data_IF_204500363707
#
_entry.id   IF_204500363707
#
_cell.length_a   1.000
_cell.length_b   1.000
_cell.length_c   1.000
_cell.angle_alpha   90.00
_cell.angle_beta   90.00
_cell.angle_gamma   90.00
#
_symmetry.space_group_name_H-M   'P 1'
#
loop_
_entity.id
_entity.type
_entity.pdbx_description
1 polymer ?
#
# COMPACT_ATOMS: atom_id res chain seq x y z
N UNK A 1 -8.91 3.45 1.43
CA UNK A 1 -8.99 1.90 2.23
C UNK A 1 -7.74 1.52 3.19
N UNK A 2 -8.44 0.47 3.94
CA UNK A 2 -7.68 0.11 4.97
C UNK A 2 -7.22 -1.50 4.71
N UNK A 3 -5.68 -1.77 4.13
CA UNK A 3 -5.32 -2.84 3.88
C UNK A 3 -4.46 -3.73 5.10
N UNK A 4 -4.67 -5.08 5.59
CA UNK A 4 -4.12 -5.67 6.53
C UNK A 4 -3.25 -6.84 6.17
N UNK A 5 -1.99 -7.03 6.80
CA UNK A 5 -1.83 -8.34 6.76
C UNK A 5 -1.69 -8.78 8.20
N UNK A 6 -3.08 -10.00 7.90
CA UNK A 6 -3.44 -10.77 9.00
C UNK A 6 -2.42 -11.61 10.05
N UNK A 7 -1.16 -11.82 9.34
CA UNK A 7 -0.17 -12.61 10.01
C UNK A 7 0.93 -11.74 10.85
N UNK A 8 1.18 -10.53 10.14
CA UNK A 8 1.95 -9.46 10.96
C UNK A 8 1.36 -9.01 11.74
N UNK A 9 0.16 -8.55 11.48
CA UNK A 9 -0.62 -7.58 11.71
C UNK A 9 -0.30 -6.14 11.65
N UNK A 10 0.29 -5.79 10.67
CA UNK A 10 0.82 -4.77 9.80
C UNK A 10 -0.08 -4.13 8.80
N UNK A 11 -0.70 -2.50 9.27
CA UNK A 11 -1.57 -2.18 8.01
C UNK A 11 -1.19 -1.04 7.26
N UNK A 12 -1.39 -0.57 6.44
CA UNK A 12 -1.63 0.25 5.09
C UNK A 12 -3.22 1.09 4.90
N UNK A 13 -3.00 2.16 4.33
CA UNK A 13 -4.09 2.74 3.30
C UNK A 13 -3.17 2.62 2.21
N UNK A 14 -4.18 2.56 1.04
CA UNK A 14 -4.42 2.08 -0.02
C UNK A 14 -5.61 2.86 -0.73
N UNK A 15 -5.24 4.13 -1.38
CA UNK A 15 -6.09 5.12 -2.15
C UNK A 15 -5.40 5.50 -3.38
N UNK A 16 -6.66 5.94 -3.98
CA UNK A 16 -6.30 6.47 -5.26
C UNK A 16 -6.16 7.88 -5.30
N UNK A 17 -5.02 8.49 -5.46
CA UNK A 17 -4.59 9.90 -5.77
C UNK A 17 -4.40 10.34 -6.99
N UNK A 18 -5.06 12.22 -7.35
CA UNK A 18 -4.67 12.67 -8.81
C UNK A 18 -3.08 13.33 -8.51
N UNK A 19 -2.55 13.05 -9.46
CA UNK A 19 -0.58 13.44 -9.55
C UNK A 19 -0.46 13.92 -10.54
N UNK A 20 -0.72 15.32 -10.80
CA UNK A 20 -0.11 15.83 -12.33
C UNK A 20 -1.33 15.82 -13.19
N UNK A 21 -2.60 15.86 -12.74
CA UNK A 21 -3.29 15.36 -13.51
C UNK A 21 -3.95 14.11 -14.17
N UNK A 22 -2.89 13.22 -13.60
CA UNK A 22 -3.57 11.89 -14.15
C UNK A 22 -3.54 10.72 -12.62
N UNK A 23 -4.39 9.98 -12.54
CA UNK A 23 -4.31 8.94 -11.68
C UNK A 23 -3.31 8.24 -11.20
N UNK A 24 -2.89 8.23 -10.17
CA UNK A 24 -1.78 7.15 -9.15
C UNK A 24 -2.66 6.88 -8.30
N UNK A 25 -1.82 5.66 -7.12
CA UNK A 25 -2.28 5.06 -5.74
C UNK A 25 -1.41 5.23 -5.04
N UNK A 26 -1.55 5.46 -3.71
CA UNK A 26 -0.75 5.79 -2.56
C UNK A 26 -0.85 4.63 -1.65
N UNK A 27 0.16 3.61 -1.28
CA UNK A 27 0.31 2.74 -0.15
C UNK A 27 1.08 3.67 1.34
N UNK A 28 0.39 3.87 1.72
CA UNK A 28 0.61 4.47 2.84
C UNK A 28 0.92 3.41 4.63
N UNK A 29 2.19 3.75 5.17
CA UNK A 29 2.18 2.64 6.34
C UNK A 29 1.37 3.56 7.20
N UNK A 30 0.99 2.69 8.24
CA UNK A 30 -0.51 3.42 9.72
C UNK A 30 0.85 2.42 10.36
N UNK A 31 0.75 3.35 11.44
CA UNK A 31 1.60 3.15 12.77
C UNK A 31 2.77 3.15 12.51
N UNK A 32 3.88 1.85 13.06
CA UNK A 32 5.32 1.51 12.59
C UNK A 32 4.98 0.60 11.47
N UNK A 33 4.56 0.39 10.81
CA UNK A 33 4.43 -0.50 9.39
C UNK A 33 5.21 0.61 8.23
N UNK A 34 5.91 -0.05 7.86
CA UNK A 34 6.78 0.45 6.67
C UNK A 34 6.71 0.08 5.40
N UNK A 35 6.53 0.79 3.83
CA UNK A 35 6.27 0.38 2.75
C UNK A 35 7.88 0.78 2.30
N UNK A 36 7.75 -0.87 1.51
CA UNK A 36 8.80 -1.08 1.13
C UNK A 36 9.54 -0.05 -0.63
N UNK A 37 10.66 0.30 -0.93
CA UNK A 37 10.83 1.03 -1.77
C UNK A 37 11.26 -0.24 -3.18
N UNK A 38 11.67 0.70 -3.95
CA UNK A 38 12.13 0.27 -5.27
C UNK A 38 13.34 -0.60 -4.90
N UNK A 39 14.39 -0.21 -4.20
CA UNK A 39 15.90 -0.51 -3.65
C UNK A 39 15.87 -1.35 -2.39
N UNK A 40 14.65 -1.79 -1.78
CA UNK A 40 14.24 -2.09 -0.79
C UNK A 40 14.54 -0.94 0.26
N UNK A 41 14.29 0.09 0.08
CA UNK A 41 14.49 1.15 1.23
C UNK A 41 13.06 1.06 1.65
N UNK A 42 13.07 1.56 3.39
CA UNK A 42 11.80 1.48 4.00
C UNK A 42 11.32 2.84 3.61
N UNK A 43 9.92 3.39 3.57
CA UNK A 43 9.00 3.88 3.54
C UNK A 43 8.02 4.66 4.17
N UNK A 44 7.90 5.88 4.51
CA UNK A 44 6.41 5.50 5.15
C UNK A 44 5.08 5.66 4.08
N UNK A 45 5.68 6.06 2.85
CA UNK A 45 4.84 5.61 1.52
C UNK A 45 5.49 5.58 0.45
N UNK A 46 4.27 4.90 -0.46
CA UNK A 46 5.16 4.90 -2.00
C UNK A 46 3.60 5.14 -2.72
N UNK A 47 4.46 5.94 -3.99
CA UNK A 47 3.03 6.31 -5.06
C UNK A 47 3.44 5.26 -6.07
N UNK A 48 2.08 4.64 -6.57
CA UNK A 48 2.37 3.90 -7.93
C UNK A 48 1.34 4.84 -8.75
N UNK A 49 2.06 4.49 -10.06
CA UNK A 49 1.28 5.13 -11.48
C UNK A 49 0.45 4.24 -12.16
N UNK A 50 0.64 3.05 -11.74
CA UNK A 50 -0.18 2.25 -12.30
C UNK A 50 -1.19 1.18 -11.35
N UNK A 51 -2.84 0.87 -11.12
CA UNK A 51 -3.26 -0.03 -10.49
C UNK A 51 -2.62 -1.24 -10.15
N UNK A 52 -2.04 -2.22 -11.14
CA UNK A 52 -1.96 -3.42 -11.45
C UNK A 52 -0.41 -3.83 -10.69
N UNK A 53 0.06 -2.32 -10.45
CA UNK A 53 1.39 -2.54 -9.33
C UNK A 53 1.65 -2.39 -8.55
N UNK A 54 0.56 -1.66 -7.86
CA UNK A 54 0.20 -0.94 -6.65
C UNK A 54 -0.55 -2.90 -6.18
N UNK A 55 -1.90 -3.27 -6.43
CA UNK A 55 -2.36 -4.20 -6.45
C UNK A 55 -1.06 -5.72 -6.26
N UNK A 56 -0.44 -5.81 -7.07
CA UNK A 56 0.63 -6.89 -6.89
C UNK A 56 1.83 -6.31 -5.70
N UNK A 57 2.27 -5.08 -5.61
CA UNK A 57 2.49 -4.84 -3.83
C UNK A 57 1.94 -5.44 -3.05
N UNK A 58 0.52 -4.93 -3.49
CA UNK A 58 -0.04 -5.58 -1.64
C UNK A 58 -0.03 -7.37 -1.35
N UNK A 59 -0.46 -7.74 -2.91
CA UNK A 59 -0.18 -9.13 -2.78
C UNK A 59 1.09 -9.66 -2.05
N UNK A 60 2.12 -9.31 -2.65
CA UNK A 60 3.19 -9.56 -2.54
C UNK A 60 3.58 -10.03 -0.90
N UNK A 61 3.27 -8.81 -0.27
CA UNK A 61 3.52 -8.41 1.22
C UNK A 61 2.04 -8.97 1.85
N UNK A 62 1.68 -9.84 1.43
CA UNK A 62 0.38 -10.08 2.24
C UNK A 62 -0.73 -9.66 3.01
N UNK A 63 -0.77 -8.65 2.25
CA UNK A 63 -1.32 -7.00 3.03
C UNK A 63 -3.64 -7.47 1.57
N UNK A 64 -4.59 -7.45 2.02
CA UNK A 64 -5.75 -8.04 1.74
C UNK A 64 -6.67 -7.01 2.70
N UNK A 65 -7.48 -6.79 2.10
CA UNK A 65 -8.78 -5.91 2.29
C UNK A 65 -9.22 -6.28 4.25
N UNK A 66 -9.36 -5.62 4.79
CA UNK A 66 -9.71 -5.62 6.08
C UNK A 66 -11.80 -6.05 6.08
N UNK A 67 -11.71 -7.32 6.38
CA UNK A 67 -13.22 -7.26 6.04
C UNK A 67 -13.67 -7.37 7.26
N UNK A 68 -15.10 -7.30 7.78
CA UNK A 68 -15.88 -7.80 9.05
C UNK A 68 -16.71 -8.20 8.48
N UNK A 69 -16.82 -9.45 9.42
CA UNK A 69 -18.04 -10.06 9.28
C UNK A 69 -19.50 -10.01 10.31
#
# INVERSE_FOLDING_TARGET
MKMINKTTGEAVYFNPIRKNGKDAWIIQGIGSTVVIGRDRQKLKSRTFTQYPQAEAYLKRHGFETETYK
#
